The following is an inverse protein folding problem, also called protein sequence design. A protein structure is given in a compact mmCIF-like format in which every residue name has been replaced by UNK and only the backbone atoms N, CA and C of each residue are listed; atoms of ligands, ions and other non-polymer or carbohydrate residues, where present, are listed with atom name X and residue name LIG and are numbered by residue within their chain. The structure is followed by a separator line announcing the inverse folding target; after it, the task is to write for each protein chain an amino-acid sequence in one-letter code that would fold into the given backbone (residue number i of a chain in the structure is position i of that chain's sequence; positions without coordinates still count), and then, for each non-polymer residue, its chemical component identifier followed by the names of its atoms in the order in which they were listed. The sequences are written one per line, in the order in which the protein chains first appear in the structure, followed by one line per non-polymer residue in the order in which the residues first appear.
data_IF_968128537965
#
_entry.id   IF_968128537965
#
_cell.length_a   1.000
_cell.length_b   1.000
_cell.length_c   1.000
_cell.angle_alpha   90.00
_cell.angle_beta   90.00
_cell.angle_gamma   90.00
#
_symmetry.space_group_name_H-M   'P 1'
#
loop_
_entity.id
_entity.type
_entity.pdbx_description
1 polymer ?
#
# COMPACT_ATOMS: atom_id res chain seq x y z
N UNK A 1 44.17 -35.55 28.08
CA UNK A 1 43.21 -36.16 28.29
C UNK A 1 42.15 -34.89 27.36
N UNK A 2 41.34 -35.37 26.35
CA UNK A 2 40.83 -34.42 25.26
C UNK A 2 39.33 -35.17 25.32
N UNK A 3 38.48 -34.40 26.05
CA UNK A 3 37.13 -34.41 26.04
C UNK A 3 36.63 -33.62 25.06
N UNK A 4 36.09 -34.86 24.35
CA UNK A 4 35.04 -34.40 22.85
C UNK A 4 33.83 -34.29 22.96
N UNK A 5 33.74 -33.08 22.66
CA UNK A 5 31.80 -32.28 23.03
C UNK A 5 31.20 -32.84 22.01
N UNK A 6 30.51 -33.74 22.54
CA UNK A 6 29.32 -34.41 21.24
C UNK A 6 28.42 -33.54 21.38
N UNK A 7 28.60 -33.19 19.61
CA UNK A 7 27.20 -32.07 18.98
C UNK A 7 25.63 -33.06 19.40
N UNK A 8 25.45 -31.91 19.99
CA UNK A 8 23.83 -32.07 19.60
C UNK A 8 23.02 -32.19 18.88
N UNK A 9 22.26 -33.12 18.09
CA UNK A 9 21.28 -32.47 17.57
C UNK A 9 20.47 -32.14 17.81
N UNK A 10 20.18 -31.08 16.81
CA UNK A 10 18.63 -30.05 16.49
C UNK A 10 17.50 -30.96 16.28
N UNK A 11 16.38 -30.46 16.93
CA UNK A 11 14.84 -30.74 17.02
C UNK A 11 14.74 -30.60 14.67
N UNK A 12 14.54 -31.45 14.38
CA UNK A 12 14.42 -31.47 12.87
C UNK A 12 12.57 -31.33 12.99
N UNK A 13 11.83 -30.01 12.50
CA UNK A 13 10.83 -29.70 11.89
C UNK A 13 9.88 -29.35 13.30
N UNK A 14 9.75 -27.96 13.71
CA UNK A 14 8.16 -27.55 14.21
C UNK A 14 7.03 -28.52 13.26
N UNK A 15 6.08 -29.23 13.83
CA UNK A 15 4.70 -29.58 13.16
C UNK A 15 4.33 -28.23 12.44
N UNK A 16 4.10 -28.65 11.28
CA UNK A 16 3.28 -27.81 10.39
C UNK A 16 2.10 -27.65 10.75
N UNK A 17 1.04 -26.66 11.47
CA UNK A 17 0.11 -26.57 11.62
C UNK A 17 -0.97 -26.83 9.77
N UNK A 18 -1.76 -27.86 9.80
CA UNK A 18 -2.51 -28.23 8.70
C UNK A 18 -3.36 -27.09 8.66
N UNK A 19 -3.08 -25.56 7.93
CA UNK A 19 -4.08 -24.97 7.48
C UNK A 19 -4.83 -25.98 6.66
N UNK A 20 -6.44 -25.07 6.11
CA UNK A 20 -7.06 -26.00 4.98
C UNK A 20 -6.23 -25.41 3.93
N UNK A 21 -6.54 -26.41 2.76
CA UNK A 21 -5.88 -25.68 1.37
C UNK A 21 -6.81 -24.88 1.22
N UNK A 22 -5.79 -23.49 0.60
CA UNK A 22 -6.54 -22.77 -0.60
C UNK A 22 -7.80 -23.41 -1.30
N UNK A 23 -8.70 -22.42 -1.54
CA UNK A 23 -9.85 -22.50 -3.32
C UNK A 23 -8.42 -23.13 -3.91
N UNK A 24 -9.20 -23.93 -5.13
CA UNK A 24 -8.25 -24.60 -5.96
C UNK A 24 -8.17 -23.20 -6.93
N UNK A 25 -8.75 -22.66 -6.90
CA UNK A 25 -7.87 -21.37 -7.87
C UNK A 25 -6.96 -20.22 -7.93
N UNK A 26 -6.47 -20.76 -6.66
CA UNK A 26 -5.68 -20.31 -5.38
C UNK A 26 -4.51 -20.53 -5.25
N UNK A 27 -4.81 -22.15 -5.21
CA UNK A 27 -3.68 -22.90 -4.91
C UNK A 27 -1.95 -22.59 -5.08
N UNK A 28 -2.07 -21.89 -6.55
CA UNK A 28 -0.70 -21.32 -6.81
C UNK A 28 -0.09 -20.29 -6.56
N UNK A 29 -0.63 -19.56 -5.90
CA UNK A 29 -0.40 -18.26 -5.00
C UNK A 29 0.65 -18.60 -4.47
N UNK A 30 1.92 -17.38 -4.32
CA UNK A 30 3.24 -17.73 -3.75
C UNK A 30 3.08 -16.33 -3.08
N UNK A 31 3.09 -15.06 -3.89
CA UNK A 31 3.21 -14.07 -3.10
C UNK A 31 1.90 -13.10 -3.20
N UNK A 32 1.75 -12.72 -2.22
CA UNK A 32 0.08 -12.05 -1.83
C UNK A 32 1.15 -10.01 -2.16
N UNK A 33 1.28 -9.25 -3.58
CA UNK A 33 2.03 -8.12 -3.14
C UNK A 33 0.23 -6.69 -2.48
N UNK A 34 1.07 -5.78 -2.26
CA UNK A 34 -0.45 -5.17 -1.37
C UNK A 34 0.00 -3.37 -2.00
N UNK A 35 -1.50 -2.98 -2.87
CA UNK A 35 -1.60 -1.78 -2.67
C UNK A 35 -1.89 -1.23 -1.18
N UNK A 36 -1.00 0.07 -1.06
CA UNK A 36 -1.22 0.34 0.02
C UNK A 36 -1.84 1.53 0.16
N UNK A 37 -2.44 2.62 -0.24
CA UNK A 37 -2.93 4.00 -0.17
C UNK A 37 -4.67 3.55 -0.12
N UNK A 38 -4.90 3.73 1.00
CA UNK A 38 -6.56 3.24 1.14
C UNK A 38 -6.62 1.67 0.85
N UNK A 39 -5.68 1.10 0.66
CA UNK A 39 -6.17 -0.45 1.25
C UNK A 39 -5.87 -0.87 2.13
N UNK A 40 -4.11 -0.59 2.89
CA UNK A 40 -3.67 -1.31 4.19
C UNK A 40 -3.64 -0.06 4.91
N UNK A 41 -3.87 1.91 4.28
CA UNK A 41 -3.96 2.48 5.41
C UNK A 41 -4.75 3.61 5.32
N UNK A 42 -5.24 4.21 6.10
CA UNK A 42 -6.10 5.64 6.27
C UNK A 42 -5.04 6.40 5.92
N UNK A 43 -5.16 6.75 4.96
CA UNK A 43 -4.57 8.03 4.38
C UNK A 43 -5.07 9.24 4.41
N UNK A 44 -6.88 9.15 4.51
CA UNK A 44 -7.40 10.54 4.36
C UNK A 44 -7.35 11.24 6.12
N UNK A 45 -8.10 10.17 7.08
CA UNK A 45 -7.83 10.55 9.05
C UNK A 45 -6.28 10.76 9.12
N UNK A 46 -5.26 10.07 8.66
CA UNK A 46 -4.01 10.39 8.86
C UNK A 46 -3.13 11.93 8.21
N UNK A 47 -3.82 12.04 7.24
CA UNK A 47 -3.37 13.89 6.82
C UNK A 47 -4.14 14.65 7.52
N UNK A 48 -5.67 14.54 7.78
CA UNK A 48 -6.15 15.63 8.85
C UNK A 48 -5.53 15.80 9.89
N UNK A 49 -5.05 14.45 10.48
CA UNK A 49 -4.61 14.71 12.26
C UNK A 49 -3.20 15.29 11.83
N UNK A 50 -2.46 15.08 11.03
CA UNK A 50 -1.16 15.37 10.64
C UNK A 50 -1.24 17.39 10.41
N UNK A 51 -2.40 17.70 9.48
CA UNK A 51 -3.31 19.10 9.55
C UNK A 51 -3.18 19.63 10.70
N UNK A 52 -4.23 19.05 11.93
CA UNK A 52 -4.63 19.47 12.91
C UNK A 52 -3.17 19.63 13.95
N UNK A 53 -2.11 18.92 13.98
CA UNK A 53 -1.33 19.14 14.68
C UNK A 53 -0.25 19.84 14.43
N UNK A 54 -0.69 20.66 12.53
CA UNK A 54 0.40 21.55 12.23
C UNK A 54 0.16 23.17 12.86
N UNK A 55 -1.73 23.04 13.04
CA UNK A 55 -2.17 23.83 13.04
C UNK A 55 -2.07 24.51 14.59
N UNK A 56 -2.03 23.20 15.55
CA UNK A 56 -1.84 23.40 16.83
C UNK A 56 -0.15 24.18 16.94
N UNK A 57 0.63 24.01 16.55
CA UNK A 57 2.44 24.12 16.56
C UNK A 57 2.56 25.83 15.64
N UNK A 58 1.89 25.74 14.48
CA UNK A 58 1.52 27.05 14.32
C UNK A 58 0.98 28.39 14.31
N UNK A 59 -0.91 28.10 14.86
CA UNK A 59 -1.75 28.42 15.03
C UNK A 59 -2.45 29.15 13.71
N UNK A 60 -2.24 28.20 12.79
CA UNK A 60 -2.63 28.40 11.45
C UNK A 60 -4.05 27.58 11.55
N UNK A 61 -5.12 28.06 10.67
CA UNK A 61 -6.30 27.76 10.34
C UNK A 61 -6.75 27.35 9.39
N UNK A 62 -7.18 25.89 9.12
CA UNK A 62 -7.63 25.68 7.35
C UNK A 62 -8.76 24.73 7.80
N UNK A 63 -9.76 24.21 6.63
CA UNK A 63 -10.20 23.37 6.56
C UNK A 63 -9.60 21.55 6.23
N UNK A 64 -8.74 21.03 7.05
CA UNK A 64 -7.80 19.93 7.07
C UNK A 64 -8.81 18.88 6.00
N UNK A 65 -10.03 18.62 6.71
CA UNK A 65 -10.17 17.68 5.34
C UNK A 65 -10.74 17.40 4.17
N UNK A 66 -11.41 19.31 3.59
CA UNK A 66 -11.10 19.45 2.25
C UNK A 66 -9.58 19.17 1.82
N UNK A 67 -8.76 19.82 2.61
CA UNK A 67 -7.14 20.29 1.63
C UNK A 67 -6.93 18.75 1.75
N UNK A 68 -7.29 17.44 1.95
CA UNK A 68 -6.20 15.89 2.08
C UNK A 68 -7.34 16.08 0.86
N UNK A 69 -8.53 15.82 1.41
CA UNK A 69 -9.20 15.70 -0.12
C UNK A 69 -8.59 16.09 -1.59
N UNK A 70 -8.31 17.50 -1.54
CA UNK A 70 -7.98 18.34 -2.59
C UNK A 70 -6.51 17.47 -2.80
N UNK A 71 -5.86 17.46 -2.24
CA UNK A 71 -4.07 17.07 -2.50
C UNK A 71 -4.55 15.09 -2.75
N UNK A 72 -4.94 14.86 -2.23
CA UNK A 72 -5.91 13.25 -2.99
C UNK A 72 -6.05 13.44 -4.11
N UNK A 73 -7.41 14.13 -4.64
CA UNK A 73 -7.51 14.86 -5.86
C UNK A 73 -6.09 14.95 -6.96
N UNK A 74 -5.42 15.67 -6.00
CA UNK A 74 -4.23 16.00 -7.18
C UNK A 74 -3.05 14.77 -7.60
N UNK A 75 -3.60 13.60 -7.15
CA UNK A 75 -2.85 12.48 -6.91
C UNK A 75 -2.74 11.92 -8.32
N UNK A 76 -3.99 11.66 -8.67
CA UNK A 76 -4.28 10.82 -9.93
C UNK A 76 -3.72 11.99 -11.52
N UNK A 77 -3.92 12.96 -11.85
CA UNK A 77 -3.56 13.37 -12.54
C UNK A 77 -2.05 14.20 -12.68
N UNK A 78 -1.45 13.97 -11.59
CA UNK A 78 0.18 14.48 -11.42
C UNK A 78 0.64 13.34 -12.15
N UNK A 79 0.34 12.04 -12.07
CA UNK A 79 0.95 10.93 -12.49
C UNK A 79 0.82 11.10 -13.59
N UNK A 80 -0.42 11.21 -14.50
CA UNK A 80 -1.32 10.83 -15.57
C UNK A 80 -0.12 11.96 -16.36
N UNK A 81 0.59 12.79 -16.11
CA UNK A 81 1.33 13.73 -16.44
C UNK A 81 2.89 13.20 -17.02
N UNK A 82 3.35 13.04 -15.84
CA UNK A 82 4.01 11.64 -15.86
C UNK A 82 4.43 10.74 -16.96
N UNK A 83 2.85 9.55 -16.93
CA UNK A 83 3.01 8.59 -18.05
C UNK A 83 2.65 9.22 -19.59
N UNK A 84 2.17 10.68 -19.83
CA UNK A 84 2.18 11.13 -21.28
C UNK A 84 3.36 11.60 -21.52
N UNK A 85 4.17 11.76 -20.80
CA UNK A 85 5.94 12.58 -20.86
C UNK A 85 5.58 14.12 -21.04
N UNK A 86 4.97 14.37 -20.27
CA UNK A 86 4.38 16.26 -19.87
C UNK A 86 5.42 16.93 -19.40
N UNK A 87 6.00 16.32 -17.87
CA UNK A 87 6.93 16.15 -17.49
C UNK A 87 7.96 14.78 -16.87
N UNK A 88 9.49 15.17 -16.57
CA UNK A 88 10.23 14.04 -16.57
C UNK A 88 9.89 13.00 -15.38
N UNK A 89 10.29 11.64 -15.38
CA UNK A 89 10.07 10.76 -13.94
C UNK A 89 10.30 12.20 -12.80
N UNK A 90 9.35 11.54 -11.69
CA UNK A 90 9.38 12.02 -10.36
C UNK A 90 8.40 11.34 -9.68
N UNK A 91 9.40 11.26 -8.21
CA UNK A 91 8.37 10.38 -7.33
C UNK A 91 7.75 11.02 -6.97
N UNK A 92 6.50 10.42 -5.99
CA UNK A 92 5.20 10.36 -4.89
C UNK A 92 5.18 11.82 -4.28
N UNK A 93 6.70 11.87 -3.54
CA UNK A 93 7.00 12.59 -2.70
C UNK A 93 7.16 14.10 -3.33
N UNK A 94 8.01 14.60 -4.57
CA UNK A 94 8.17 15.10 -5.26
C UNK A 94 6.62 15.61 -5.96
N UNK A 95 5.83 14.64 -6.22
CA UNK A 95 4.33 15.04 -6.81
C UNK A 95 3.27 15.52 -5.83
N UNK A 96 3.28 14.99 -4.54
CA UNK A 96 2.66 15.41 -3.57
C UNK A 96 3.38 16.92 -3.13
N UNK A 97 4.44 17.18 -3.08
CA UNK A 97 5.19 18.71 -2.86
C UNK A 97 4.38 19.48 -3.70
N UNK A 98 4.72 19.12 -5.26
CA UNK A 98 4.07 20.29 -6.14
C UNK A 98 2.72 20.11 -6.44
N UNK A 99 1.39 18.98 -5.68
CA UNK A 99 0.25 19.44 -5.13
C UNK A 99 0.25 20.21 -4.35
N UNK A 100 0.91 19.73 -3.02
CA UNK A 100 1.18 20.66 -1.71
C UNK A 100 1.24 22.44 -2.16
N UNK A 101 2.42 22.81 -2.90
CA UNK A 101 2.87 24.19 -3.32
C UNK A 101 1.51 25.05 -3.42
N UNK A 102 1.02 24.07 -4.79
CA UNK A 102 -0.53 24.59 -5.42
C UNK A 102 -1.88 24.50 -4.33
N UNK A 103 -1.51 23.60 -3.22
CA UNK A 103 -2.69 24.41 -2.60
C UNK A 103 -2.79 25.19 -1.25
N UNK A 104 -1.70 25.05 -0.75
CA UNK A 104 -1.49 26.31 0.43
C UNK A 104 -1.99 27.71 -0.16
N UNK A 105 -2.34 28.45 -1.24
CA UNK A 105 -2.98 29.57 -1.13
C UNK A 105 -4.15 29.65 -1.27
N UNK A 106 -4.88 28.65 -1.84
CA UNK A 106 -6.27 28.29 -1.62
C UNK A 106 -6.65 27.86 -0.32
N UNK A 107 -6.14 27.43 0.70
CA UNK A 107 -6.28 27.21 2.13
C UNK A 107 -5.65 27.82 3.17
N UNK A 108 -5.26 29.08 2.88
CA UNK A 108 -4.81 30.19 3.38
C UNK A 108 -3.47 29.68 4.18
N UNK A 109 -2.94 28.72 3.96
CA UNK A 109 -1.10 28.42 4.46
C UNK A 109 -0.03 28.76 3.57
N UNK A 110 -0.36 30.29 2.99
CA UNK A 110 1.11 30.81 2.25
C UNK A 110 1.94 31.26 3.58
N UNK A 111 2.97 31.19 3.45
CA UNK A 111 4.09 31.98 4.71
C UNK A 111 4.48 30.95 5.63
N UNK A 112 4.38 29.69 5.04
CA UNK A 112 4.75 28.38 6.01
C UNK A 112 6.03 28.16 6.08
N UNK A 113 7.08 28.26 7.28
CA UNK A 113 8.75 27.93 6.60
C UNK A 113 8.68 26.21 6.16
N UNK A 114 9.77 26.40 5.40
CA UNK A 114 10.04 25.52 4.23
C UNK A 114 10.33 24.19 4.81
N UNK A 115 10.88 23.96 6.32
CA UNK A 115 11.05 23.06 6.57
C UNK A 115 10.11 22.20 7.39
N UNK A 116 8.61 23.25 8.02
CA UNK A 116 7.39 22.76 8.08
C UNK A 116 7.07 22.08 7.15
N UNK A 117 6.65 22.46 5.49
CA UNK A 117 6.26 21.90 4.34
C UNK A 117 7.10 20.93 4.55
N UNK A 118 8.10 21.05 3.81
CA UNK A 118 8.52 19.43 4.10
C UNK A 118 8.28 18.12 5.03
N UNK A 119 7.95 18.77 6.37
CA UNK A 119 7.34 17.84 7.47
C UNK A 119 5.89 17.67 7.17
N UNK A 120 5.58 18.43 6.64
CA UNK A 120 3.99 18.26 6.24
C UNK A 120 3.80 17.33 4.92
N UNK A 121 4.82 17.44 4.06
CA UNK A 121 4.51 16.52 2.92
C UNK A 121 4.97 15.35 2.85
N UNK A 122 5.53 15.12 4.11
CA UNK A 122 6.47 13.82 4.32
C UNK A 122 5.19 13.07 5.51
N UNK A 123 4.25 13.37 5.65
CA UNK A 123 3.05 13.06 6.49
C UNK A 123 2.40 11.31 5.79
N UNK A 124 2.59 11.92 4.43
CA UNK A 124 2.41 10.56 3.89
C UNK A 124 2.98 8.90 4.00
N UNK A 125 4.44 9.60 4.92
CA UNK A 125 5.34 8.45 5.31
C UNK A 125 4.89 8.06 6.66
N UNK A 126 3.79 8.69 7.46
CA UNK A 126 3.32 8.61 9.02
C UNK A 126 1.88 7.81 8.72
N UNK A 127 1.10 7.43 7.50
CA UNK A 127 -0.09 6.88 8.05
C UNK A 127 -0.32 5.76 8.75
N UNK A 128 -1.59 6.13 9.54
CA UNK A 128 -1.95 4.57 10.54
C UNK A 128 -2.28 3.50 9.73
N UNK A 129 -2.16 1.88 9.84
CA UNK A 129 -2.81 1.33 9.19
C UNK A 129 -4.34 1.29 9.39
N UNK A 130 -5.10 0.42 8.82
CA UNK A 130 -6.43 0.16 9.01
C UNK A 130 -6.36 -0.47 10.12
N UNK A 131 -7.44 -0.98 11.50
CA UNK A 131 -7.43 -1.59 12.22
C UNK A 131 -7.05 -3.14 12.48
N UNK A 132 -7.68 -3.78 10.62
CA UNK A 132 -7.32 -5.19 10.63
C UNK A 132 -6.17 -5.25 9.85
N UNK A 133 -5.09 -4.06 9.67
CA UNK A 133 -3.90 -4.63 8.50
C UNK A 133 -2.57 -5.20 9.27
N UNK A 134 -2.58 -5.11 10.28
CA UNK A 134 -1.21 -5.31 11.28
C UNK A 134 -1.55 -6.50 11.27
N UNK A 135 -2.29 -7.31 12.24
CA UNK A 135 -2.70 -8.58 12.62
C UNK A 135 -3.40 -9.59 11.10
N UNK A 136 -3.86 -8.58 10.22
CA UNK A 136 -4.39 -9.53 8.67
C UNK A 136 -2.88 -9.76 8.03
N UNK A 137 -1.89 -8.90 8.19
CA UNK A 137 -0.73 -8.78 7.01
C UNK A 137 0.67 -10.22 8.34
N UNK A 138 0.11 -10.34 9.13
CA UNK A 138 0.80 -11.08 10.19
C UNK A 138 0.59 -12.51 9.64
N UNK A 139 -0.95 -12.41 9.75
CA UNK A 139 -1.66 -13.84 9.63
C UNK A 139 -0.97 -13.86 8.21
N UNK A 140 -1.28 -13.38 7.30
CA UNK A 140 -1.39 -14.18 5.32
C UNK A 140 0.46 -14.09 5.45
N UNK A 141 1.41 -13.64 6.08
CA UNK A 141 2.65 -13.93 6.32
C UNK A 141 3.25 -15.09 6.58
N UNK A 142 2.78 -15.68 7.57
CA UNK A 142 3.09 -17.04 7.51
C UNK A 142 2.75 -18.00 6.83
N UNK A 143 2.33 -17.88 5.38
CA UNK A 143 2.35 -18.57 4.47
C UNK A 143 2.52 -18.17 2.93
N UNK A 144 2.32 -17.19 3.12
CA UNK A 144 2.86 -16.28 1.34
C UNK A 144 4.10 -15.41 1.82
N UNK A 145 4.70 -15.12 0.81
CA UNK A 145 5.39 -13.71 0.84
C UNK A 145 4.85 -13.11 0.70
N UNK A 146 4.86 -11.68 1.47
CA UNK A 146 4.26 -9.89 1.21
C UNK A 146 5.08 -9.10 0.91
N UNK A 147 4.75 -8.66 0.39
CA UNK A 147 5.20 -7.38 -0.49
C UNK A 147 4.20 -6.19 -0.67
N UNK A 148 4.84 -4.53 -0.70
CA UNK A 148 4.15 -3.58 -1.04
C UNK A 148 4.11 -4.08 -2.48
N UNK A 149 2.99 -3.23 -3.49
CA UNK A 149 3.26 -2.83 -4.97
C UNK A 149 2.82 -1.27 -5.05
N UNK A 150 3.04 -0.75 -5.04
CA UNK A 150 2.73 1.07 -4.61
C UNK A 150 3.23 1.99 -5.70
N UNK A 151 2.68 2.70 -5.90
CA UNK A 151 3.33 4.09 -6.24
C UNK A 151 4.05 4.98 -5.53
N UNK A 152 3.84 5.06 -4.11
CA UNK A 152 5.01 5.34 -3.26
C UNK A 152 6.20 4.70 -3.36
N UNK A 153 7.14 5.82 -3.71
CA UNK A 153 8.72 5.70 -3.69
C UNK A 153 9.16 5.17 -2.72
N UNK A 154 10.31 4.43 -2.54
CA UNK A 154 11.14 3.51 -2.11
C UNK A 154 10.74 4.01 -0.27
N UNK A 155 11.48 5.40 -0.59
CA UNK A 155 11.84 5.89 0.46
C UNK A 155 10.49 6.17 1.46
N UNK A 156 9.49 6.70 1.17
CA UNK A 156 8.29 6.36 1.67
C UNK A 156 7.43 5.24 2.19
N UNK A 157 7.57 4.30 1.21
CA UNK A 157 7.19 3.57 1.88
C UNK A 157 7.56 1.96 2.78
N UNK A 158 9.04 2.50 3.27
CA UNK A 158 10.40 1.97 3.74
C UNK A 158 9.63 2.65 5.27
N UNK A 159 9.56 4.06 5.08
CA UNK A 159 9.53 5.02 5.96
C UNK A 159 7.72 4.75 6.90
N UNK A 160 6.87 4.58 5.78
CA UNK A 160 5.30 4.44 6.32
C UNK A 160 5.64 2.85 7.08
N UNK A 161 5.99 2.25 6.51
CA UNK A 161 6.28 0.67 7.23
C UNK A 161 6.91 0.63 8.35
N UNK A 162 8.23 1.10 8.68
CA UNK A 162 8.29 1.70 9.67
C UNK A 162 7.35 1.75 10.99
N UNK A 163 7.08 3.46 10.55
CA UNK A 163 5.80 3.88 11.41
C UNK A 163 4.86 3.25 11.74
N UNK A 164 4.26 2.73 10.89
CA UNK A 164 3.26 2.08 11.29
C UNK A 164 3.16 0.52 11.61
N UNK A 165 4.81 -0.24 11.89
CA UNK A 165 4.93 -1.59 12.28
C UNK A 165 4.17 -2.64 10.80
N UNK A 166 4.35 -2.31 9.79
CA UNK A 166 3.95 -2.76 8.89
C UNK A 166 4.82 -3.85 8.49
N UNK A 167 4.72 -5.49 8.90
CA UNK A 167 5.23 -6.43 8.54
C UNK A 167 5.88 -7.09 7.24
N UNK A 168 6.19 -6.29 6.51
CA UNK A 168 6.35 -6.89 5.27
C UNK A 168 7.69 -7.98 4.86
N UNK A 169 8.19 -9.04 4.24
CA UNK A 169 9.23 -9.69 3.86
C UNK A 169 9.90 -8.54 2.63
N UNK A 170 9.60 -8.22 1.55
CA UNK A 170 9.78 -7.38 1.20
C UNK A 170 9.11 -6.02 0.64
N UNK A 171 10.20 -4.71 0.03
CA UNK A 171 9.27 -3.60 0.03
C UNK A 171 9.21 -3.00 -1.98
N UNK A 172 7.98 -3.36 -2.43
CA UNK A 172 8.32 -3.46 -3.97
C UNK A 172 7.48 -1.63 -4.38
N UNK A 173 8.15 -0.74 -4.77
CA UNK A 173 7.56 0.21 -5.76
C UNK A 173 7.36 0.61 -7.03
N UNK A 174 6.58 1.33 -7.52
CA UNK A 174 6.61 1.96 -9.07
C UNK A 174 7.45 2.42 -9.79
N UNK A 175 8.69 3.05 -8.63
CA UNK A 175 9.68 3.55 -8.70
C UNK A 175 10.84 3.03 -9.36
N UNK A 176 10.93 1.17 -8.75
CA UNK A 176 11.68 0.49 -9.34
C UNK A 176 11.73 -0.13 -10.69
N UNK A 177 10.31 0.64 -11.73
CA UNK A 177 10.12 0.68 -13.23
C UNK A 177 10.14 2.04 -13.60
N UNK A 178 10.13 2.94 -12.76
CA UNK A 178 9.97 4.04 -13.55
C UNK A 178 8.55 4.22 -14.04
N UNK A 179 7.90 4.06 -13.63
CA UNK A 179 6.29 3.98 -14.46
C UNK A 179 5.55 3.91 -13.16
N UNK A 180 4.62 4.79 -13.27
CA UNK A 180 3.26 4.60 -12.07
C UNK A 180 1.90 3.19 -12.54
N UNK A 181 1.61 2.91 -12.05
CA UNK A 181 0.05 1.55 -11.42
C UNK A 181 -1.00 3.11 -12.61
N UNK A 182 -1.67 2.86 -13.19
CA UNK A 182 -1.70 1.00 -14.53
C UNK A 182 -0.63 0.37 -15.27
N UNK A 183 0.14 1.02 -15.60
CA UNK A 183 0.91 0.73 -16.69
C UNK A 183 1.56 -1.05 -15.89
N UNK A 184 0.81 -2.00 -17.03
CA UNK A 184 1.24 -3.17 -16.80
C UNK A 184 3.08 -3.50 -16.38
N UNK A 185 3.84 -3.22 -17.17
CA UNK A 185 5.22 -3.00 -16.56
C UNK A 185 5.67 -3.08 -15.03
N UNK A 186 4.85 -2.30 -14.27
CA UNK A 186 4.80 -2.42 -12.79
C UNK A 186 4.34 -4.18 -12.31
N UNK A 187 3.66 -4.39 -12.63
CA UNK A 187 2.52 -5.75 -12.26
C UNK A 187 3.40 -6.78 -12.15
N UNK A 188 4.00 -6.90 -14.02
CA UNK A 188 4.74 -7.90 -14.70
C UNK A 188 5.96 -7.90 -13.64
N UNK A 189 6.98 -6.59 -13.70
CA UNK A 189 8.26 -6.17 -12.91
C UNK A 189 8.00 -6.18 -11.69
N UNK A 190 7.43 -6.91 -10.92
CA UNK A 190 7.08 -7.68 -9.62
C UNK A 190 6.92 -9.07 -9.68
N UNK A 191 6.30 -9.32 -10.81
CA UNK A 191 6.52 -11.08 -10.33
C UNK A 191 8.16 -11.66 -11.07
N UNK A 192 8.33 -10.53 -11.96
CA UNK A 192 9.98 -11.23 -12.65
C UNK A 192 11.04 -11.02 -11.19
N UNK A 193 10.71 -9.36 -10.28
CA UNK A 193 11.55 -9.20 -9.14
C UNK A 193 11.57 -10.87 -7.97
N UNK A 194 10.44 -10.82 -8.23
CA UNK A 194 10.31 -11.79 -7.14
C UNK A 194 10.56 -13.57 -7.61
N UNK A 195 10.74 -13.81 -8.72
CA UNK A 195 11.32 -15.10 -9.68
C UNK A 195 9.99 -15.77 -9.65
N UNK A 196 8.92 -15.13 -9.50
CA UNK A 196 7.45 -16.36 -10.23
C UNK A 196 6.81 -15.87 -11.44
N UNK A 197 5.45 -16.84 -12.15
CA UNK A 197 5.08 -15.94 -12.63
C UNK A 197 3.99 -15.45 -12.81
N UNK A 198 3.48 -14.42 -13.74
CA UNK A 198 2.31 -13.46 -12.83
C UNK A 198 1.07 -14.30 -12.34
N UNK A 199 0.65 -15.37 -12.96
CA UNK A 199 -0.43 -15.91 -11.98
C UNK A 199 -0.21 -16.42 -10.59
N UNK A 200 1.06 -16.64 -10.03
CA UNK A 200 1.67 -16.95 -9.06
C UNK A 200 1.18 -15.90 -7.70
N UNK A 201 1.36 -14.53 -8.43
CA UNK A 201 1.16 -13.59 -7.62
C UNK A 201 -0.50 -12.79 -7.36
N UNK A 202 -0.58 -12.45 -6.14
CA UNK A 202 -2.23 -12.23 -5.86
C UNK A 202 -1.70 -10.80 -5.73
N UNK A 203 -2.74 -9.38 -6.60
CA UNK A 203 -2.84 -8.33 -6.35
C UNK A 203 -4.16 -8.03 -4.97
N UNK A 204 -3.73 -7.57 -3.91
CA UNK A 204 -4.68 -7.00 -2.87
C UNK A 204 -4.61 -5.64 -2.84
N UNK A 205 -5.94 -4.87 -3.24
CA UNK A 205 -6.15 -3.97 -3.23
C UNK A 205 -8.17 -3.29 -2.92
N UNK A 206 -7.96 -2.33 -2.48
CA UNK A 206 -9.33 -1.41 -2.49
C UNK A 206 -9.55 -1.01 -3.94
N UNK A 207 -8.81 -0.42 -4.54
CA UNK A 207 -9.48 0.05 -6.11
C UNK A 207 -9.34 -1.18 -7.45
N UNK A 208 -10.75 -0.88 -7.97
CA UNK A 208 -11.15 -2.09 -8.97
C UNK A 208 -10.58 -1.67 -10.32
N UNK A 209 -10.11 -0.57 -10.03
CA UNK A 209 -9.14 -0.16 -11.40
C UNK A 209 -7.65 -0.70 -10.91
N UNK A 210 -6.94 -0.87 -10.22
CA UNK A 210 -5.69 -1.09 -9.72
C UNK A 210 -6.06 -2.86 -10.46
N UNK A 211 -6.89 -3.75 -9.31
CA UNK A 211 -7.09 -4.90 -9.58
C UNK A 211 -7.49 -5.40 -11.30
N UNK A 212 -7.94 -4.75 -12.09
CA UNK A 212 -8.63 -4.73 -13.21
C UNK A 212 -7.14 -4.82 -14.16
N UNK A 213 -6.43 -3.79 -13.64
CA UNK A 213 -4.92 -3.35 -14.55
C UNK A 213 -4.16 -4.87 -14.09
N UNK A 214 -4.13 -5.51 -12.97
CA UNK A 214 -3.42 -6.62 -12.25
C UNK A 214 -4.16 -8.08 -13.07
N UNK A 215 -5.15 -8.00 -12.91
CA UNK A 215 -5.81 -9.10 -14.15
C UNK A 215 -5.25 -8.90 -15.34
N UNK A 216 -5.10 -7.89 -16.28
CA UNK A 216 -4.57 -7.32 -17.69
C UNK A 216 -3.10 -8.19 -17.29
N UNK A 217 -2.14 -8.00 -16.46
CA UNK A 217 -1.02 -8.75 -16.66
C UNK A 217 -1.02 -9.64 -16.25
N UNK A 218 -2.18 -10.41 -15.65
CA UNK A 218 -2.12 -12.09 -15.24
C UNK A 218 -2.19 -12.38 -14.07
N UNK A 219 -1.95 -11.63 -12.82
CA UNK A 219 -1.87 -11.80 -11.84
C UNK A 219 -3.53 -12.05 -11.09
N UNK A 220 -3.33 -12.71 -10.28
CA UNK A 220 -4.91 -12.90 -9.38
C UNK A 220 -5.02 -11.81 -8.59
N UNK A 221 -6.21 -11.62 -7.72
CA UNK A 221 -6.85 -10.20 -7.76
C UNK A 221 -7.60 -11.01 -6.57
N UNK A 222 -7.49 -9.91 -4.92
CA UNK A 222 -8.21 -9.80 -3.62
C UNK A 222 -8.93 -8.77 -3.50
N UNK A 223 -10.10 -8.48 -3.53
CA UNK A 223 -10.79 -6.80 -3.52
C UNK A 223 -11.34 -6.96 -2.12
N UNK A 224 -10.41 -5.94 -1.55
CA UNK A 224 -10.68 -5.38 0.16
C UNK A 224 -11.87 -3.71 -0.04
N UNK A 225 -12.87 -3.76 0.00
CA UNK A 225 -13.55 -3.24 -0.02
C UNK A 225 -13.05 -2.25 1.40
N UNK A 226 -13.13 -0.73 0.98
CA UNK A 226 -12.78 0.54 2.25
C UNK A 226 -13.56 1.15 1.91
N UNK A 227 -14.93 1.27 2.73
CA UNK A 227 -16.40 2.24 2.15
C UNK A 227 -15.74 3.74 2.84
N UNK A 228 -14.71 3.54 4.02
CA UNK A 228 -14.00 4.71 4.66
C UNK A 228 -13.09 5.72 4.29
N UNK A 229 -12.21 5.06 3.36
CA UNK A 229 -11.49 5.52 2.54
C UNK A 229 -11.44 7.69 2.54
N UNK A 230 -12.86 7.35 1.90
CA UNK A 230 -12.88 8.47 1.39
C UNK A 230 -13.61 9.77 2.78
N UNK A 231 -13.63 9.18 3.74
CA UNK A 231 -14.53 9.46 5.13
C UNK A 231 -15.62 8.48 4.88
N UNK A 232 -16.79 9.12 6.33
CA UNK A 232 -18.00 8.24 6.25
C UNK A 232 -18.84 8.76 4.99
N UNK A 233 -19.18 7.55 4.36
CA UNK A 233 -20.24 7.66 3.60
C UNK A 233 -19.89 8.12 2.05
N UNK A 234 -18.54 8.75 2.33
CA UNK A 234 -17.59 9.01 1.15
C UNK A 234 -17.72 8.19 -0.13
N UNK A 235 -17.54 8.56 -1.57
CA UNK A 235 -17.40 7.73 -2.57
C UNK A 235 -16.78 6.57 -2.72
N UNK A 236 -16.69 4.94 -3.29
CA UNK A 236 -16.16 4.52 -3.54
C UNK A 236 -16.03 4.10 -4.88
N UNK A 237 -14.71 3.72 -5.29
CA UNK A 237 -14.72 3.36 -7.02
C UNK A 237 -15.51 2.15 -7.17
N UNK A 238 -16.33 2.24 -8.33
CA UNK A 238 -17.76 1.48 -8.47
C UNK A 238 -16.22 0.29 -9.35
N UNK A 239 -17.19 -1.08 -8.81
CA UNK A 239 -16.64 -2.27 -9.25
C UNK A 239 -17.09 -2.47 -10.85
N UNK A 240 -17.83 -1.75 -11.64
CA UNK A 240 -18.36 -2.50 -12.36
C UNK A 240 -18.66 -4.21 -12.98
N UNK A 241 -18.06 -4.28 -14.10
CA UNK A 241 -18.16 -5.92 -14.51
C UNK A 241 -17.20 -6.89 -14.02
N UNK A 242 -16.20 -6.04 -13.27
CA UNK A 242 -15.14 -6.85 -12.85
C UNK A 242 -15.06 -7.68 -11.56
N UNK A 243 -14.92 -9.22 -12.24
CA UNK A 243 -15.12 -10.13 -11.23
C UNK A 243 -13.39 -10.38 -10.72
N UNK A 244 -13.35 -10.73 -9.33
CA UNK A 244 -12.19 -10.78 -8.77
C UNK A 244 -12.02 -12.37 -8.33
N UNK A 245 -10.60 -12.91 -8.04
CA UNK A 245 -10.69 -14.20 -7.64
C UNK A 245 -10.71 -14.64 -6.24
N UNK A 246 -10.83 -13.33 -5.57
CA UNK A 246 -11.74 -13.25 -4.10
C UNK A 246 -12.25 -11.94 -3.89
N UNK A 247 -13.26 -12.13 -2.64
CA UNK A 247 -13.41 -11.13 -1.94
C UNK A 247 -13.50 -10.91 -0.58
N UNK A 248 -12.89 -9.97 0.29
CA UNK A 248 -12.53 -9.97 1.34
C UNK A 248 -13.00 -8.91 2.38
N UNK A 249 -13.98 -9.03 3.47
CA UNK A 249 -14.23 -7.65 4.24
C UNK A 249 -12.71 -7.14 4.89
N UNK A 250 -11.94 -7.35 4.82
CA UNK A 250 -10.59 -7.20 5.26
C UNK A 250 -9.35 -8.41 5.15
N UNK A 251 -8.25 -7.95 5.58
CA UNK A 251 -7.54 -9.13 5.67
C UNK A 251 -7.43 -10.00 6.46
N UNK A 252 -7.85 -10.03 7.39
CA UNK A 252 -8.04 -10.92 8.54
C UNK A 252 -9.35 -12.30 8.09
N UNK A 253 -10.21 -11.75 7.49
CA UNK A 253 -11.24 -12.72 6.53
C UNK A 253 -10.22 -13.42 5.07
N UNK A 254 -9.52 -12.12 4.02
CA UNK A 254 -8.99 -12.63 3.27
C UNK A 254 -7.72 -14.16 4.11
N UNK A 255 -7.34 -13.72 4.66
CA UNK A 255 -6.45 -15.06 5.34
C UNK A 255 -7.04 -15.83 5.93
N UNK A 256 -8.54 -15.91 6.45
CA UNK A 256 -9.27 -17.00 6.52
C UNK A 256 -9.33 -17.68 5.12
N UNK A 257 -9.76 -16.97 4.60
CA UNK A 257 -10.44 -17.36 2.67
C UNK A 257 -9.37 -18.28 1.76
N UNK A 258 -7.54 -17.92 2.81
CA UNK A 258 -6.94 -18.52 1.73
C UNK A 258 -6.30 -19.44 2.75
N UNK A 259 -7.02 -20.07 3.39
CA UNK A 259 -6.35 -20.82 4.35
C UNK A 259 -5.91 -20.50 5.77
N UNK A 260 -5.66 -19.57 6.08
CA UNK A 260 -4.92 -19.46 7.24
C UNK A 260 -5.27 -18.81 8.54
N UNK A 261 -5.44 -20.15 9.80
CA UNK A 261 -5.73 -19.97 10.75
C UNK A 261 -5.47 -18.94 11.63
#
# INVERSE_FOLDING_TARGET
MTTLLTAGTLPTSLPHALHPAPPPALQGVRALVFDIFGTVVDWRSSIIREGQALQQRLGLVADWPALADAWRAGYRPAMARVARGEQPWATIDQLHRQILDRLLPQFGLTGMPETELERFNRAWHRLAPWPDSLAGLARLRTRYVTSTLSNGNMALLVNLSKHAGLPWDCVLSAELFGRFKPDLAVYTGAARLLGWAPEQLMLVAAHPSDLAAAQQAGLRTAYIPRPDECGPGGPMEAVGDTVFDTVATDLGELATQLGIA
#
